data_IF_497588575329
#
_entry.id   IF_497588575329
#
_cell.length_a   1.000
_cell.length_b   1.000
_cell.length_c   1.000
_cell.angle_alpha   90.00
_cell.angle_beta   90.00
_cell.angle_gamma   90.00
#
_symmetry.space_group_name_H-M   'P 1'
#
loop_
_entity.id
_entity.type
_entity.pdbx_description
1 polymer ?
#
# COMPACT_ATOMS: atom_id res chain seq x y z
N UNK A 1 51.70 3.69 -17.88
CA UNK A 1 50.97 4.58 -17.65
C UNK A 1 49.53 4.80 -18.42
N UNK A 2 49.98 4.86 -19.77
CA UNK A 2 49.54 5.97 -20.89
C UNK A 2 48.55 4.40 -21.76
N UNK A 3 49.07 3.36 -21.58
CA UNK A 3 48.18 2.13 -21.96
C UNK A 3 46.88 1.64 -21.20
N UNK A 4 47.24 1.98 -19.78
CA UNK A 4 46.19 1.58 -19.08
C UNK A 4 45.23 2.74 -19.18
N UNK A 5 45.37 3.96 -19.41
CA UNK A 5 44.03 4.91 -19.60
C UNK A 5 43.19 5.04 -21.15
N UNK A 6 44.13 4.34 -22.01
CA UNK A 6 43.34 3.76 -23.09
C UNK A 6 42.25 2.56 -23.25
N UNK A 7 42.81 1.66 -22.09
CA UNK A 7 41.94 0.31 -22.34
C UNK A 7 40.82 0.70 -21.03
N UNK A 8 41.19 1.90 -20.35
CA UNK A 8 40.18 1.91 -19.27
C UNK A 8 39.08 2.75 -20.30
N UNK A 9 39.48 3.97 -20.90
CA UNK A 9 38.38 4.84 -22.27
C UNK A 9 37.70 3.86 -23.03
N UNK A 10 38.51 2.81 -23.55
CA UNK A 10 37.57 1.72 -24.51
C UNK A 10 36.75 0.42 -23.54
N UNK A 11 37.34 0.62 -22.59
CA UNK A 11 35.60 -0.10 -21.88
C UNK A 11 34.85 0.38 -21.13
N UNK A 12 35.12 1.68 -21.24
CA UNK A 12 33.69 2.90 -20.65
C UNK A 12 33.27 3.14 -21.77
N UNK A 13 33.29 2.79 -23.22
CA UNK A 13 33.07 2.99 -24.39
C UNK A 13 32.26 2.03 -24.62
N UNK A 14 32.69 0.78 -24.60
CA UNK A 14 31.76 -0.62 -24.79
C UNK A 14 30.69 -0.77 -23.73
N UNK A 15 30.41 0.21 -22.71
CA UNK A 15 29.23 -0.28 -21.96
C UNK A 15 28.00 0.87 -22.57
N UNK A 16 28.13 1.32 -23.63
CA UNK A 16 27.31 2.31 -24.14
C UNK A 16 26.04 2.00 -25.35
N UNK A 17 26.57 0.02 -25.76
CA UNK A 17 25.76 -0.58 -26.71
C UNK A 17 24.88 -0.68 -25.78
N UNK A 18 23.79 0.04 -25.26
CA UNK A 18 22.04 -0.56 -25.12
C UNK A 18 21.38 -0.70 -26.09
N UNK A 19 20.28 -2.01 -26.38
CA UNK A 19 19.83 -2.11 -27.39
C UNK A 19 18.86 -1.02 -27.33
N UNK A 20 18.84 -0.72 -28.94
CA UNK A 20 17.92 0.57 -29.27
C UNK A 20 16.32 -0.01 -28.84
N UNK A 21 15.61 0.89 -28.46
CA UNK A 21 14.12 -0.02 -28.10
C UNK A 21 13.75 0.65 -27.10
N UNK A 22 12.09 0.20 -27.11
CA UNK A 22 11.33 0.91 -25.73
C UNK A 22 11.59 -0.62 -25.23
N UNK A 23 11.77 0.03 -23.28
CA UNK A 23 12.04 -1.29 -22.18
C UNK A 23 11.29 -0.43 -21.49
N UNK A 24 10.15 -1.63 -20.84
CA UNK A 24 9.12 -1.79 -19.66
C UNK A 24 9.68 -2.79 -18.56
N UNK A 25 9.66 -1.78 -17.89
CA UNK A 25 9.61 -2.23 -16.08
C UNK A 25 8.11 -2.13 -15.36
N UNK A 26 7.97 -2.92 -14.66
CA UNK A 26 6.47 -2.90 -14.22
C UNK A 26 6.52 -3.63 -12.96
N UNK A 27 5.99 -2.67 -12.03
CA UNK A 27 5.97 -3.44 -10.81
C UNK A 27 3.90 -2.93 -10.03
N UNK A 28 4.01 -4.13 -9.28
CA UNK A 28 2.42 -3.92 -8.40
C UNK A 28 2.91 -3.87 -7.37
N UNK A 29 2.17 -2.98 -6.28
CA UNK A 29 2.35 -2.96 -5.33
C UNK A 29 0.86 -3.05 -4.51
N UNK A 30 1.01 -3.68 -3.63
CA UNK A 30 -0.50 -4.06 -2.55
C UNK A 30 -0.11 -2.58 -1.36
N UNK A 31 -1.25 -1.46 -1.34
CA UNK A 31 -0.88 -0.20 -0.28
C UNK A 31 -1.50 -0.57 0.91
N UNK A 32 -2.15 -1.39 0.89
CA UNK A 32 -2.93 -1.56 1.90
C UNK A 32 -2.21 -2.31 3.47
N UNK A 33 -1.75 -2.48 4.25
CA UNK A 33 -0.94 -3.08 5.04
C UNK A 33 -2.08 -4.28 5.83
N UNK A 34 -3.32 -4.19 5.90
CA UNK A 34 -4.19 -5.15 5.78
C UNK A 34 -5.15 -5.32 4.89
N UNK A 35 -5.46 -6.58 4.43
CA UNK A 35 -6.46 -7.18 3.54
C UNK A 35 -7.64 -7.24 4.38
N UNK A 36 -8.93 -7.12 4.08
CA UNK A 36 -9.63 -7.44 5.19
C UNK A 36 -11.05 -6.99 4.26
N UNK A 37 -11.88 -8.67 4.39
CA UNK A 37 -13.34 -8.75 3.43
C UNK A 37 -14.17 -7.57 3.78
N UNK A 38 -14.35 -7.42 2.65
CA UNK A 38 -15.81 -6.19 2.84
C UNK A 38 -15.15 -4.68 2.70
N UNK A 39 -13.57 -4.71 2.98
CA UNK A 39 -13.04 -3.50 2.93
C UNK A 39 -12.13 -2.96 1.54
N UNK A 40 -12.13 -1.77 1.28
CA UNK A 40 -11.20 -1.49 0.24
C UNK A 40 -10.02 -1.89 0.18
N UNK A 41 -9.27 -2.61 -1.03
CA UNK A 41 -8.01 -2.78 -1.24
C UNK A 41 -7.74 -2.01 -2.20
N UNK A 42 -6.70 -1.50 -1.97
CA UNK A 42 -5.41 -0.61 -3.22
C UNK A 42 -4.99 -1.14 -4.11
N UNK A 43 -4.61 -1.70 -5.22
CA UNK A 43 -3.16 -1.90 -5.99
C UNK A 43 -3.12 -0.78 -6.89
N UNK A 44 -1.72 -0.79 -7.00
CA UNK A 44 -0.45 0.41 -7.46
C UNK A 44 0.37 -0.56 -8.69
N UNK A 45 -0.10 -0.27 -9.73
CA UNK A 45 0.65 -0.60 -11.09
C UNK A 45 1.53 0.44 -11.12
N UNK A 46 2.91 0.77 -11.26
CA UNK A 46 3.28 1.72 -11.83
C UNK A 46 4.68 1.24 -13.09
N UNK A 47 4.22 1.81 -14.33
CA UNK A 47 5.17 1.27 -15.61
C UNK A 47 5.95 2.40 -15.78
N UNK A 48 7.29 1.67 -16.05
CA UNK A 48 8.67 2.79 -16.03
C UNK A 48 9.40 3.08 -17.52
N UNK A 49 9.72 3.62 -18.24
CA UNK A 49 10.04 3.08 -19.81
C UNK A 49 11.28 3.77 -19.68
N UNK A 50 12.21 2.32 -19.24
CA UNK A 50 13.75 2.63 -19.20
C UNK A 50 14.45 2.61 -19.99
N UNK A 51 13.75 2.13 -21.57
CA UNK A 51 14.22 2.04 -22.90
C UNK A 51 14.97 3.42 -23.40
N UNK A 52 15.55 3.42 -24.83
CA UNK A 52 15.88 4.75 -25.49
C UNK A 52 14.83 5.23 -26.02
N UNK A 53 13.56 4.38 -26.63
CA UNK A 53 12.68 4.87 -27.22
C UNK A 53 10.97 4.91 -26.89
N UNK A 54 9.81 5.28 -27.40
CA UNK A 54 8.57 5.24 -26.70
C UNK A 54 8.28 4.18 -27.19
N UNK A 55 7.39 3.55 -25.73
CA UNK A 55 6.80 2.00 -26.05
C UNK A 55 5.18 3.00 -26.42
N UNK A 56 4.84 2.20 -27.59
CA UNK A 56 3.37 2.40 -27.96
C UNK A 56 2.53 1.23 -27.56
N UNK A 57 1.15 1.09 -27.50
CA UNK A 57 0.24 0.48 -27.80
C UNK A 57 0.11 0.09 -26.38
N UNK A 58 0.77 0.26 -25.02
CA UNK A 58 0.82 -0.53 -23.59
C UNK A 58 -0.51 -1.35 -22.95
N UNK A 59 -0.81 -2.14 -23.18
CA UNK A 59 -1.62 -2.56 -22.18
C UNK A 59 -1.49 -3.34 -21.27
N UNK A 60 -2.04 -2.84 -19.92
CA UNK A 60 -1.87 -3.77 -19.06
C UNK A 60 -2.94 -4.43 -18.56
N UNK A 61 -3.13 -5.78 -18.19
CA UNK A 61 -4.41 -6.66 -17.82
C UNK A 61 -4.00 -7.39 -16.70
N UNK A 62 -4.95 -7.46 -15.54
CA UNK A 62 -4.70 -8.07 -14.33
C UNK A 62 -5.94 -9.18 -14.12
N UNK A 63 -6.18 -10.19 -14.87
CA UNK A 63 -6.91 -11.59 -14.81
C UNK A 63 -7.32 -12.14 -13.62
N UNK A 64 -6.45 -11.99 -12.22
CA UNK A 64 -6.12 -12.21 -11.35
C UNK A 64 -7.41 -12.46 -10.54
N UNK A 65 -7.85 -11.39 -10.61
CA UNK A 65 -9.44 -11.03 -9.52
C UNK A 65 -10.53 -11.86 -9.80
N UNK A 66 -11.23 -12.41 -9.94
CA UNK A 66 -12.25 -12.68 -10.09
C UNK A 66 -13.67 -12.17 -9.63
N UNK A 67 -14.38 -11.58 -9.97
CA UNK A 67 -15.22 -11.08 -9.82
C UNK A 67 -16.85 -11.89 -8.68
N UNK A 68 -16.32 -12.85 -8.60
CA UNK A 68 -17.16 -14.27 -7.48
C UNK A 68 -16.92 -13.71 -6.56
N UNK A 69 -15.38 -13.20 -6.15
CA UNK A 69 -14.74 -12.98 -4.83
C UNK A 69 -13.98 -11.87 -4.32
N UNK A 70 -13.96 -10.81 -5.75
CA UNK A 70 -13.92 -8.87 -5.51
C UNK A 70 -14.67 -8.11 -6.17
N UNK A 71 -15.50 -7.35 -5.51
CA UNK A 71 -15.97 -6.43 -6.06
C UNK A 71 -15.00 -5.34 -6.78
N UNK A 72 -15.14 -4.94 -7.91
CA UNK A 72 -14.48 -3.25 -8.97
C UNK A 72 -15.44 -2.55 -8.21
N UNK A 73 -14.54 -1.61 -7.59
CA UNK A 73 -14.96 -0.46 -6.48
C UNK A 73 -14.51 0.93 -7.36
N UNK A 74 -13.36 1.43 -8.13
CA UNK A 74 -12.91 2.14 -8.47
C UNK A 74 -11.40 1.89 -9.53
N UNK A 75 -11.53 2.41 -10.70
CA UNK A 75 -10.41 1.95 -11.51
C UNK A 75 -10.68 0.59 -12.38
N UNK A 76 -9.60 0.30 -13.49
CA UNK A 76 -10.31 -0.73 -13.87
C UNK A 76 -8.58 -1.65 -14.39
N UNK A 77 -9.18 -3.29 -13.96
CA UNK A 77 -8.09 -4.40 -14.29
C UNK A 77 -7.56 -4.40 -15.24
N UNK A 78 -8.00 -3.97 -17.05
CA UNK A 78 -7.51 -3.83 -18.13
C UNK A 78 -7.54 -2.62 -18.27
N UNK A 79 -6.22 -1.50 -18.75
CA UNK A 79 -5.95 -0.23 -19.02
C UNK A 79 -4.95 -0.42 -20.16
N UNK A 80 -5.21 0.73 -21.23
CA UNK A 80 -4.24 0.39 -22.60
C UNK A 80 -3.63 1.90 -22.35
N UNK A 81 -2.52 2.30 -23.13
CA UNK A 81 -2.07 3.38 -22.90
C UNK A 81 -1.27 3.71 -24.64
N UNK A 82 -1.38 4.75 -25.34
CA UNK A 82 -0.91 4.77 -26.58
C UNK A 82 0.42 5.48 -27.19
N UNK A 83 0.91 5.42 -25.79
CA UNK A 83 2.70 5.75 -25.70
C UNK A 83 2.88 5.88 -24.26
N UNK A 84 4.07 5.77 -24.59
CA UNK A 84 4.68 6.04 -22.88
C UNK A 84 6.46 6.38 -23.29
N UNK A 85 6.72 7.76 -23.24
CA UNK A 85 7.65 8.65 -23.48
C UNK A 85 8.97 7.56 -23.16
N UNK A 86 10.31 7.97 -23.47
CA UNK A 86 11.62 7.48 -23.01
C UNK A 86 11.59 7.81 -21.55
N UNK A 87 12.25 7.35 -21.09
CA UNK A 87 12.53 8.00 -19.36
C UNK A 87 11.26 8.84 -18.54
N UNK A 88 10.17 8.23 -18.95
CA UNK A 88 8.81 8.24 -18.10
C UNK A 88 8.12 7.49 -17.59
N UNK A 89 7.57 7.58 -16.80
CA UNK A 89 6.36 6.87 -15.99
C UNK A 89 5.13 6.51 -15.98
N UNK A 90 3.97 5.90 -16.07
CA UNK A 90 2.82 5.82 -16.10
C UNK A 90 2.66 5.04 -14.47
N UNK A 91 1.46 5.61 -13.71
CA UNK A 91 1.26 4.83 -12.69
C UNK A 91 -0.29 4.45 -12.69
N UNK A 92 -1.19 3.37 -12.57
CA UNK A 92 -2.63 3.01 -12.42
C UNK A 92 -2.86 2.70 -10.84
N UNK A 93 -4.06 2.80 -10.38
CA UNK A 93 -4.22 2.41 -9.14
C UNK A 93 -6.17 1.89 -9.46
N UNK A 94 -6.23 0.33 -9.07
CA UNK A 94 -6.96 0.02 -8.88
C UNK A 94 -7.45 -0.08 -7.43
N UNK A 95 -8.72 -0.28 -6.83
CA UNK A 95 -9.39 -0.35 -5.69
C UNK A 95 -10.64 -1.16 -5.67
N UNK A 96 -10.39 -2.25 -5.14
CA UNK A 96 -11.23 -3.89 -5.07
C UNK A 96 -11.69 -4.03 -3.79
N UNK A 97 -12.67 -4.74 -3.70
CA UNK A 97 -13.51 -4.71 -2.35
C UNK A 97 -13.54 -6.41 -2.26
N UNK A 98 -12.90 -7.33 -1.09
CA UNK A 98 -12.71 -8.39 -1.58
C UNK A 98 -13.81 -8.85 -0.44
N UNK A 99 -14.75 -10.06 -1.03
CA UNK A 99 -16.11 -10.35 -1.33
C UNK A 99 -15.78 -11.89 0.22
N UNK A 100 -14.62 -12.28 0.19
CA UNK A 100 -14.52 -13.73 1.47
C UNK A 100 -13.29 -13.65 1.73
N UNK A 101 -12.73 -13.80 3.06
CA UNK A 101 -11.79 -14.17 3.82
C UNK A 101 -10.52 -15.23 3.15
N UNK A 102 -9.85 -15.43 3.52
CA UNK A 102 -8.82 -16.42 3.52
C UNK A 102 -7.43 -16.33 2.54
N UNK A 103 -6.69 -16.57 2.14
CA UNK A 103 -5.77 -16.68 1.65
C UNK A 103 -5.97 -16.42 0.18
N UNK A 104 -5.00 -15.31 -0.31
CA UNK A 104 -5.24 -14.94 -1.87
C UNK A 104 -3.98 -14.59 -2.31
N UNK A 105 -3.83 -15.04 -3.59
CA UNK A 105 -2.06 -15.25 -4.39
C UNK A 105 -2.02 -13.81 -5.21
N UNK A 106 -1.47 -12.81 -4.93
CA UNK A 106 -1.72 -11.30 -4.95
C UNK A 106 -0.38 -12.00 -6.47
N UNK A 107 -0.89 -12.62 -7.71
CA UNK A 107 -0.16 -12.58 -8.75
C UNK A 107 0.39 -11.45 -9.59
N UNK A 108 1.24 -11.80 -10.37
CA UNK A 108 1.98 -10.52 -11.76
C UNK A 108 0.61 -10.23 -12.44
N UNK A 109 0.32 -9.15 -12.83
CA UNK A 109 -0.25 -8.72 -14.00
C UNK A 109 0.72 -8.81 -15.59
N UNK A 110 -0.16 -8.86 -16.50
CA UNK A 110 0.49 -8.77 -17.82
C UNK A 110 0.56 -7.11 -17.86
N UNK A 111 1.99 -6.87 -19.29
CA UNK A 111 1.83 -5.50 -19.64
C UNK A 111 2.31 -6.17 -20.97
N UNK A 112 1.73 -5.96 -22.62
CA UNK A 112 2.07 -5.86 -23.41
C UNK A 112 2.18 -4.54 -23.95
N UNK A 113 3.61 -4.58 -24.76
CA UNK A 113 3.96 -3.07 -25.53
C UNK A 113 4.41 -3.05 -27.39
N UNK A 114 4.53 -2.62 -27.91
CA UNK A 114 5.16 -2.67 -29.07
C UNK A 114 6.75 -2.03 -28.55
N UNK A 115 7.41 -1.97 -28.57
CA UNK A 115 9.15 -1.68 -28.67
C UNK A 115 9.13 -0.49 -29.86
N UNK A 116 8.74 -0.80 -30.98
CA UNK A 116 9.15 -0.11 -32.42
C UNK A 116 7.72 -0.13 -32.86
N UNK A 117 7.50 1.12 -33.87
CA UNK A 117 6.29 1.15 -34.70
C UNK A 117 6.32 0.07 -35.58
N UNK A 118 5.10 -1.14 -35.54
CA UNK A 118 4.94 -1.78 -36.68
C UNK A 118 6.39 -2.88 -36.04
N UNK A 119 6.93 -3.17 -35.06
CA UNK A 119 7.09 -4.18 -34.27
C UNK A 119 6.37 -5.45 -33.58
N UNK A 120 6.76 -6.52 -33.42
CA UNK A 120 6.61 -7.52 -32.18
C UNK A 120 5.89 -6.97 -31.02
N UNK A 121 4.82 -7.60 -30.47
CA UNK A 121 4.70 -7.31 -29.25
C UNK A 121 4.98 -8.07 -28.03
N UNK A 122 5.22 -7.60 -27.47
CA UNK A 122 6.37 -7.74 -26.42
C UNK A 122 5.54 -7.91 -25.30
N UNK A 123 5.69 -9.22 -24.44
CA UNK A 123 5.09 -9.41 -23.11
C UNK A 123 5.90 -9.32 -21.90
N UNK A 124 5.68 -8.28 -21.06
CA UNK A 124 6.18 -8.37 -19.55
C UNK A 124 4.89 -8.62 -18.42
N UNK A 125 5.85 -8.92 -17.58
CA UNK A 125 4.73 -9.15 -16.14
C UNK A 125 5.64 -8.35 -15.01
N UNK A 126 4.73 -7.62 -14.32
CA UNK A 126 4.71 -6.97 -12.91
C UNK A 126 5.38 -7.85 -11.92
N UNK A 127 5.92 -7.11 -11.08
CA UNK A 127 6.23 -8.24 -9.81
C UNK A 127 4.56 -8.26 -9.42
N UNK A 128 5.38 -9.57 -8.38
CA UNK A 128 4.51 -10.45 -7.90
C UNK A 128 4.49 -10.19 -5.97
N UNK A 129 3.25 -9.48 -5.35
CA UNK A 129 3.25 -9.15 -4.09
C UNK A 129 3.18 -10.41 -3.14
N UNK A 130 2.82 -11.62 -3.76
CA UNK A 130 2.88 -12.71 -3.34
C UNK A 130 1.38 -13.51 -2.44
N UNK A 131 1.54 -14.47 -1.58
CA UNK A 131 0.62 -14.91 -1.04
C UNK A 131 -0.02 -13.55 0.20
N UNK A 132 -0.93 -13.29 0.23
CA UNK A 132 -1.65 -12.63 1.19
C UNK A 132 -3.30 -12.88 2.12
N UNK A 133 -3.15 -13.07 3.26
CA UNK A 133 -3.97 -13.15 4.19
C UNK A 133 -5.01 -12.10 3.58
N UNK A 134 -6.34 -12.36 3.62
CA UNK A 134 -7.82 -11.40 3.86
C UNK A 134 -8.23 -12.19 4.57
N UNK A 135 -8.36 -11.18 5.58
CA UNK A 135 -8.59 -11.13 7.33
C UNK A 135 -10.13 -10.87 7.05
N UNK A 136 -11.12 -12.00 7.79
CA UNK A 136 -12.42 -11.73 8.20
C UNK A 136 -12.62 -10.50 8.71
N UNK A 137 -13.70 -9.91 8.54
CA UNK A 137 -14.11 -8.28 8.89
C UNK A 137 -14.14 -8.38 10.69
N UNK A 138 -14.79 -9.59 11.30
CA UNK A 138 -15.04 -9.95 12.33
C UNK A 138 -13.40 -10.09 13.17
N UNK A 139 -12.74 -10.54 12.51
CA UNK A 139 -11.41 -11.24 13.45
C UNK A 139 -10.50 -9.47 13.37
N UNK A 140 -10.80 -8.89 12.25
CA UNK A 140 -9.66 -7.34 12.23
C UNK A 140 -10.47 -6.77 13.26
N UNK A 141 -12.06 -6.43 13.76
CA UNK A 141 -12.65 -5.49 14.61
C UNK A 141 -11.69 -6.49 15.91
N UNK A 142 -12.40 -7.79 16.42
CA UNK A 142 -11.65 -8.20 17.16
C UNK A 142 -10.46 -7.87 17.87
N UNK A 143 -9.40 -7.65 16.68
CA UNK A 143 -7.70 -7.20 17.26
C UNK A 143 -7.96 -6.15 16.94
N UNK A 144 -8.88 -4.82 16.17
CA UNK A 144 -7.72 -3.67 16.30
C UNK A 144 -9.37 -2.70 16.19
N UNK A 145 -10.61 -3.05 16.90
CA UNK A 145 -11.25 -2.44 17.00
C UNK A 145 -10.96 -1.72 18.46
N UNK A 146 -11.20 -0.41 18.40
CA UNK A 146 -10.79 0.55 19.58
C UNK A 146 -12.12 0.58 20.39
N UNK A 147 -11.93 0.22 21.73
CA UNK A 147 -13.52 -0.46 22.84
C UNK A 147 -13.78 0.82 23.28
N UNK A 148 -13.38 1.96 22.61
CA UNK A 148 -13.61 3.17 23.26
C UNK A 148 -15.24 3.16 24.11
N UNK A 149 -16.36 2.54 24.35
CA UNK A 149 -17.29 2.73 24.48
C UNK A 149 -17.07 1.95 26.33
N UNK A 150 -16.62 0.67 25.65
CA UNK A 150 -16.04 0.12 27.03
C UNK A 150 -15.05 0.20 28.02
N UNK A 151 -13.69 0.85 27.53
CA UNK A 151 -13.46 1.60 28.40
C UNK A 151 -13.91 2.76 29.07
N UNK A 152 -15.04 3.68 28.29
CA UNK A 152 -15.81 4.58 28.57
C UNK A 152 -16.69 3.95 30.59
N UNK A 153 -17.24 3.04 29.59
CA UNK A 153 -18.41 2.20 30.77
C UNK A 153 -17.57 1.60 32.05
N UNK A 154 -16.38 0.99 31.75
CA UNK A 154 -15.02 0.80 33.05
C UNK A 154 -14.90 2.16 33.83
N UNK A 155 -14.77 3.54 33.26
CA UNK A 155 -14.53 4.84 33.56
C UNK A 155 -15.53 4.83 34.48
N UNK A 156 -16.49 5.32 34.14
CA UNK A 156 -18.15 5.14 34.83
C UNK A 156 -18.14 4.37 35.91
N UNK A 157 -17.87 3.02 35.89
CA UNK A 157 -17.91 1.91 36.86
C UNK A 157 -17.12 2.11 38.03
N UNK A 158 -16.05 2.26 37.77
CA UNK A 158 -14.97 2.50 39.05
C UNK A 158 -14.92 4.06 39.47
N UNK A 159 -15.69 5.53 38.96
CA UNK A 159 -15.55 6.53 39.28
C UNK A 159 -16.09 5.98 41.11
N UNK A 160 -17.51 5.07 41.44
CA UNK A 160 -18.03 5.33 42.86
C UNK A 160 -16.59 5.04 43.58
N UNK A 161 -16.15 3.82 43.45
CA UNK A 161 -15.28 3.46 44.11
C UNK A 161 -14.00 4.40 44.26
N UNK A 162 -13.81 4.91 43.42
CA UNK A 162 -12.42 6.12 43.55
C UNK A 162 -12.88 7.40 44.34
N UNK A 163 -14.33 7.95 43.61
CA UNK A 163 -14.43 9.07 43.92
C UNK A 163 -15.32 9.24 45.26
N UNK A 164 -16.03 8.75 46.25
CA UNK A 164 -16.47 8.35 47.23
C UNK A 164 -15.15 8.38 48.55
N UNK A 165 -14.07 7.32 48.51
CA UNK A 165 -13.17 7.89 48.95
C UNK A 165 -12.31 8.94 49.05
N UNK A 166 -12.60 9.61 47.97
CA UNK A 166 -12.21 11.13 48.03
C UNK A 166 -12.65 12.19 48.20
N UNK A 167 -13.78 12.11 47.67
CA UNK A 167 -14.96 13.01 48.43
C UNK A 167 -14.41 13.28 49.97
N UNK A 168 -14.84 11.53 50.58
CA UNK A 168 -14.47 11.68 52.39
C UNK A 168 -13.19 12.38 52.84
N UNK A 169 -12.26 11.77 51.91
CA UNK A 169 -10.66 12.29 52.48
C UNK A 169 -10.48 14.03 52.11
N UNK A 170 -11.45 14.63 50.91
CA UNK A 170 -11.25 16.27 51.09
C UNK A 170 -11.89 16.76 52.11
N UNK A 171 -12.69 16.53 52.23
CA UNK A 171 -13.98 16.72 53.34
C UNK A 171 -13.03 16.99 55.09
N UNK A 172 -12.06 15.71 55.10
CA UNK A 172 -11.89 15.45 56.43
C UNK A 172 -10.52 16.59 56.00
N UNK A 173 -10.18 16.40 55.38
CA UNK A 173 -8.72 16.90 54.97
C UNK A 173 -8.75 19.15 55.32
N UNK A 174 -10.22 18.90 54.73
CA UNK A 174 -10.19 20.80 54.94
C UNK A 174 -10.95 20.95 56.27
N UNK A 175 -11.34 20.15 56.76
CA UNK A 175 -11.75 20.11 58.31
C UNK A 175 -10.44 20.71 59.57
N UNK A 176 -9.66 19.42 59.06
CA UNK A 176 -8.75 19.37 59.97
C UNK A 176 -7.04 19.77 60.33
N UNK A 177 -7.45 20.52 58.84
CA UNK A 177 -6.56 21.62 58.18
C UNK A 177 -6.27 22.78 58.40
N UNK A 178 -7.66 23.56 58.56
CA UNK A 178 -7.45 24.88 59.06
C UNK A 178 -6.64 25.02 59.94
N UNK A 179 -5.79 26.48 60.05
CA UNK A 179 -5.50 26.54 60.83
C UNK A 179 -5.99 27.63 62.15
N UNK A 180 -6.07 27.33 63.31
CA UNK A 180 -6.86 27.68 64.46
C UNK A 180 -6.71 29.21 64.86
N UNK A 181 -7.84 29.91 64.64
CA UNK A 181 -7.37 32.03 64.67
C UNK A 181 -7.00 31.95 66.16
N UNK A 182 -5.92 32.52 65.81
CA UNK A 182 -5.23 32.69 67.14
C UNK A 182 -6.30 34.09 67.80
N UNK A 183 -6.56 33.89 69.22
CA UNK A 183 -7.57 33.95 69.97
C UNK A 183 -6.67 35.45 70.52
N UNK A 184 -6.53 36.68 70.64
CA UNK A 184 -5.94 37.87 70.88
C UNK A 184 -6.61 37.79 72.15
#
# INVERSE_FOLDING_TARGET
>A
MKMLNVVLVLALLGLGSGEEGARLLASKSLLNRYAVEGRDLTLQYNIYNVGSSAALEVELSDDSFPPEDFGIVSGMLNVKWDRIAPASNVSHTVVLRPLKAGYFNFTSASVSYLAQEGGQVVVGYTSAPGQGGILAQREFDRRFSPHYLDWAAFGVMTLPSIGIPLLLWYSSKRKYDSPKAKKN
#
